data_IF_799084189354
#
_entry.id   IF_799084189354
#
_cell.length_a   1.000
_cell.length_b   1.000
_cell.length_c   1.000
_cell.angle_alpha   90.00
_cell.angle_beta   90.00
_cell.angle_gamma   90.00
#
_symmetry.space_group_name_H-M   'P 1'
#
loop_
_entity.id
_entity.type
_entity.pdbx_description
1 polymer ?
#
# COMPACT_ATOMS: atom_id res chain seq x y z
N UNK A 1 -3.06 -22.74 8.08
CA UNK A 1 -1.87 -22.08 8.70
C UNK A 1 -1.97 -20.97 9.66
N UNK A 2 -0.57 -20.91 10.39
CA UNK A 2 -0.86 -20.43 12.03
C UNK A 2 -1.18 -18.83 11.68
N UNK A 3 -1.91 -18.69 12.74
CA UNK A 3 -2.17 -16.65 12.72
C UNK A 3 -0.92 -15.91 12.33
N UNK A 4 0.00 -16.53 12.97
CA UNK A 4 1.27 -15.89 12.48
C UNK A 4 1.62 -15.57 11.62
N UNK A 5 1.77 -16.57 10.92
CA UNK A 5 1.88 -16.55 9.13
C UNK A 5 0.82 -15.76 8.57
N UNK A 6 -0.22 -15.74 8.84
CA UNK A 6 -0.86 -15.52 8.00
C UNK A 6 -0.79 -13.87 8.11
N UNK A 7 -0.48 -13.18 9.37
CA UNK A 7 -0.26 -11.97 9.69
C UNK A 7 0.72 -11.69 8.86
N UNK A 8 1.40 -12.56 8.52
CA UNK A 8 3.12 -12.32 8.23
C UNK A 8 3.00 -11.61 6.50
N UNK A 9 2.35 -12.69 5.52
CA UNK A 9 1.62 -12.52 4.37
C UNK A 9 0.90 -11.74 4.08
N UNK A 10 -0.26 -10.93 5.11
CA UNK A 10 -0.62 -9.71 5.02
C UNK A 10 0.36 -8.99 5.31
N UNK A 11 0.70 -8.43 6.12
CA UNK A 11 1.92 -7.40 6.13
C UNK A 11 2.80 -7.70 4.93
N UNK A 12 3.41 -8.30 3.84
CA UNK A 12 4.35 -8.21 2.96
C UNK A 12 3.07 -7.75 2.01
N UNK A 13 1.86 -8.26 1.86
CA UNK A 13 1.20 -7.48 0.74
C UNK A 13 0.84 -6.24 1.58
N UNK A 14 0.97 -5.71 2.40
CA UNK A 14 0.92 -4.28 3.18
C UNK A 14 2.22 -3.06 2.38
N UNK A 15 3.38 -3.84 2.58
CA UNK A 15 4.83 -3.41 2.42
C UNK A 15 4.30 -3.03 0.48
N UNK A 16 4.42 -4.52 0.08
CA UNK A 16 4.18 -4.33 -1.33
C UNK A 16 3.06 -3.56 -2.22
N UNK A 17 2.05 -2.80 -1.43
CA UNK A 17 1.24 -1.80 -2.02
C UNK A 17 1.78 -0.73 -1.67
N UNK A 18 2.61 -0.68 -0.47
CA UNK A 18 3.23 1.01 -0.17
C UNK A 18 4.22 1.12 -1.39
N UNK A 19 5.02 0.44 -1.58
CA UNK A 19 6.12 0.43 -2.57
C UNK A 19 5.55 0.92 -4.14
N UNK A 20 4.46 -0.47 -4.30
CA UNK A 20 3.54 -0.04 -5.16
C UNK A 20 3.22 1.51 -5.23
N UNK A 21 2.37 1.94 -4.62
CA UNK A 21 1.94 3.41 -4.54
C UNK A 21 3.15 4.41 -4.63
N UNK A 22 4.22 4.19 -3.75
CA UNK A 22 5.24 4.93 -4.04
C UNK A 22 5.60 5.48 -5.55
N UNK A 23 6.36 4.06 -5.99
CA UNK A 23 6.12 3.80 -7.45
C UNK A 23 5.12 4.64 -8.54
N UNK A 24 3.90 4.47 -8.12
CA UNK A 24 3.03 5.18 -9.25
C UNK A 24 2.86 6.84 -8.72
N UNK A 25 3.00 7.06 -7.46
CA UNK A 25 2.76 8.23 -7.27
C UNK A 25 4.19 9.18 -7.95
N UNK A 26 5.58 8.60 -8.20
CA UNK A 26 6.39 8.96 -8.52
C UNK A 26 6.38 8.77 -10.14
N UNK A 27 5.79 8.43 -10.93
CA UNK A 27 5.52 7.75 -12.15
C UNK A 27 4.62 9.14 -12.46
N UNK A 28 3.18 8.97 -11.44
CA UNK A 28 2.24 10.22 -12.07
C UNK A 28 2.91 11.61 -12.11
N UNK A 29 3.88 11.83 -11.24
CA UNK A 29 4.32 13.45 -11.11
C UNK A 29 5.48 13.63 -12.25
N UNK A 30 5.99 12.59 -12.42
CA UNK A 30 7.75 12.53 -13.71
C UNK A 30 6.90 12.06 -14.67
N UNK A 31 5.93 11.22 -15.15
CA UNK A 31 5.96 11.07 -16.61
C UNK A 31 4.67 11.33 -17.33
N UNK A 32 3.81 11.60 -16.24
CA UNK A 32 2.15 11.89 -16.71
C UNK A 32 2.01 13.11 -16.75
N UNK A 33 0.75 13.83 -17.63
CA UNK A 33 -0.05 15.06 -17.64
C UNK A 33 -1.22 15.01 -18.12
N UNK A 34 -1.85 15.97 -17.28
CA UNK A 34 -3.65 15.82 -17.86
C UNK A 34 -4.21 15.20 -17.29
N UNK A 35 -5.48 14.51 -17.54
CA UNK A 35 -6.59 13.65 -16.79
C UNK A 35 -5.99 12.84 -16.45
N UNK A 36 -4.77 12.23 -17.44
CA UNK A 36 -4.56 10.47 -16.80
C UNK A 36 -3.51 10.75 -15.72
N UNK A 37 -2.72 11.90 -15.68
CA UNK A 37 -2.38 11.85 -14.38
C UNK A 37 -3.17 11.87 -13.06
N UNK A 38 -4.28 12.50 -12.81
CA UNK A 38 -4.80 12.62 -11.76
C UNK A 38 -5.63 11.35 -11.66
N UNK A 39 -6.06 10.23 -12.83
CA UNK A 39 -6.60 9.30 -12.46
C UNK A 39 -5.27 8.09 -11.53
N UNK A 40 -4.71 8.55 -12.20
CA UNK A 40 -3.28 7.39 -11.93
C UNK A 40 -2.63 8.48 -10.47
N UNK A 41 -3.09 9.44 -10.10
CA UNK A 41 -2.45 9.90 -9.16
C UNK A 41 -3.71 9.45 -7.87
N UNK A 42 -4.49 9.20 -8.00
CA UNK A 42 -6.33 8.98 -7.08
C UNK A 42 -5.90 7.43 -7.05
N UNK A 43 -5.48 6.58 -8.01
CA UNK A 43 -5.42 5.20 -7.50
C UNK A 43 -3.91 5.11 -6.92
N UNK A 44 -3.13 5.65 -6.95
CA UNK A 44 -1.73 5.74 -6.30
C UNK A 44 -2.08 6.03 -4.93
N UNK A 45 -3.03 7.13 -4.36
CA UNK A 45 -2.96 7.59 -3.12
C UNK A 45 -3.94 6.69 -2.66
N UNK A 46 -4.96 5.68 -2.97
CA UNK A 46 -5.83 4.70 -2.44
C UNK A 46 -5.22 3.60 -2.35
N UNK A 47 -4.03 3.56 -3.04
CA UNK A 47 -2.91 2.36 -2.88
C UNK A 47 -2.24 2.67 -1.47
N UNK A 48 -1.96 3.92 -1.15
CA UNK A 48 -1.36 4.52 0.20
C UNK A 48 -1.89 4.17 0.89
N UNK A 49 -3.04 4.67 1.11
CA UNK A 49 -4.05 4.86 2.47
C UNK A 49 -4.44 3.15 2.57
N UNK A 50 -4.66 2.38 1.67
CA UNK A 50 -5.14 1.24 1.56
C UNK A 50 -4.23 0.09 2.33
N UNK A 51 -2.60 0.54 2.01
CA UNK A 51 -1.33 0.10 2.80
C UNK A 51 -1.05 0.38 3.74
N UNK A 52 -1.33 1.25 3.98
CA UNK A 52 -1.10 2.79 5.09
C UNK A 52 -2.00 1.86 5.99
N UNK A 53 -3.44 1.51 5.99
CA UNK A 53 -4.10 0.91 7.14
C UNK A 53 -3.71 -0.46 7.28
N UNK A 54 -3.41 -1.07 6.30
CA UNK A 54 -3.31 -2.92 6.21
C UNK A 54 -1.71 -2.52 7.58
N UNK A 55 -0.98 -2.31 7.43
CA UNK A 55 0.53 -1.73 7.94
C UNK A 55 -0.40 -1.38 9.20
N UNK A 56 -0.79 -0.42 9.88
CA UNK A 56 -1.29 0.33 11.29
C UNK A 56 -1.63 -0.87 11.91
N UNK A 57 -2.82 -1.61 11.10
CA UNK A 57 -3.75 -2.70 11.79
C UNK A 57 -2.41 -4.01 12.20
N UNK A 58 -1.95 -4.34 11.40
CA UNK A 58 -1.49 -5.56 12.02
C UNK A 58 -0.14 -4.98 12.72
N UNK A 59 0.73 -4.22 13.10
CA UNK A 59 1.77 -3.72 13.89
C UNK A 59 0.86 -3.14 15.06
N UNK A 60 -0.25 -2.61 15.16
CA UNK A 60 -0.83 -2.64 16.88
C UNK A 60 -1.53 -3.70 17.29
N UNK A 61 -2.04 -5.10 16.02
CA UNK A 61 -2.44 -6.26 16.65
C UNK A 61 -1.10 -7.05 17.24
N UNK A 62 0.11 -6.84 17.21
CA UNK A 62 1.12 -7.36 16.89
C UNK A 62 1.16 -8.74 16.90
N UNK A 63 2.26 -9.67 16.50
CA UNK A 63 2.43 -10.61 15.61
C UNK A 63 1.30 -12.01 16.54
N UNK A 64 0.97 -12.10 17.45
CA UNK A 64 0.41 -12.73 18.54
C UNK A 64 -1.08 -12.41 18.95
N UNK A 65 -1.46 -11.37 18.99
CA UNK A 65 -2.79 -10.77 19.83
C UNK A 65 -2.23 -11.25 21.68
#
# INVERSE_FOLDING_TARGET
MSEGMLRMYISFAGMGALILSALLILFARHKLKGVIRFVVSLLAYGLLVIGGFIIMFIVLSGPTG
#
